data_IF_316640505770
#
_entry.id   IF_316640505770
#
_cell.length_a   1.000
_cell.length_b   1.000
_cell.length_c   1.000
_cell.angle_alpha   90.00
_cell.angle_beta   90.00
_cell.angle_gamma   90.00
#
_symmetry.space_group_name_H-M   'P 1'
#
loop_
_entity.id
_entity.type
_entity.pdbx_description
1 polymer ?
#
# COMPACT_ATOMS: atom_id res chain seq x y z
N UNK A 1 -21.76 -7.99 -2.16
CA UNK A 1 -20.89 -8.83 -1.97
C UNK A 1 -20.77 -9.98 -3.40
N UNK A 2 -21.66 -10.71 -3.92
CA UNK A 2 -21.78 -11.31 -5.00
C UNK A 2 -21.06 -10.58 -5.86
N UNK A 3 -21.40 -9.76 -6.25
CA UNK A 3 -20.48 -8.34 -7.65
C UNK A 3 -18.92 -8.33 -7.62
N UNK A 4 -18.81 -8.81 -6.21
CA UNK A 4 -17.52 -8.87 -5.93
C UNK A 4 -16.45 -10.08 -6.23
N UNK A 5 -17.28 -11.22 -5.72
CA UNK A 5 -16.82 -12.34 -6.30
C UNK A 5 -16.59 -12.76 -7.65
N UNK A 6 -17.70 -12.51 -8.19
CA UNK A 6 -17.84 -12.54 -9.71
C UNK A 6 -16.31 -11.37 -10.31
N UNK A 7 -16.32 -10.54 -9.79
CA UNK A 7 -15.24 -9.52 -10.20
C UNK A 7 -13.53 -10.55 -9.83
N UNK A 8 -13.54 -11.17 -8.86
CA UNK A 8 -12.39 -11.85 -8.71
C UNK A 8 -12.16 -13.15 -9.48
N UNK A 9 -14.02 -13.79 -9.67
CA UNK A 9 -13.15 -15.16 -10.65
C UNK A 9 -13.29 -14.62 -12.15
N UNK A 10 -13.86 -13.53 -12.62
CA UNK A 10 -14.12 -12.97 -13.69
C UNK A 10 -11.80 -12.75 -14.12
N UNK A 11 -11.26 -12.40 -13.03
CA UNK A 11 -9.89 -11.59 -12.82
C UNK A 11 -8.77 -12.80 -13.07
N UNK A 12 -9.53 -13.79 -12.23
CA UNK A 12 -8.81 -14.85 -12.53
C UNK A 12 -9.07 -15.33 -13.52
N UNK A 13 -9.88 -15.72 -14.44
CA UNK A 13 -9.28 -16.19 -15.41
C UNK A 13 -8.47 -15.23 -16.70
N UNK A 14 -9.32 -14.06 -16.17
CA UNK A 14 -8.35 -12.96 -17.03
C UNK A 14 -6.75 -13.32 -17.05
N UNK A 15 -6.58 -13.64 -15.71
CA UNK A 15 -5.11 -13.88 -15.28
C UNK A 15 -4.39 -15.24 -16.04
N UNK A 16 -5.34 -16.16 -16.32
CA UNK A 16 -5.11 -17.13 -17.48
C UNK A 16 -4.84 -17.00 -18.52
N UNK A 17 -5.54 -16.39 -19.35
CA UNK A 17 -5.38 -15.89 -20.54
C UNK A 17 -4.53 -14.64 -20.74
N UNK A 18 -4.12 -13.77 -19.87
CA UNK A 18 -2.49 -13.16 -19.80
C UNK A 18 -1.44 -13.87 -19.48
N UNK A 19 -1.43 -15.19 -18.37
CA UNK A 19 0.04 -15.85 -18.62
C UNK A 19 -0.36 -16.90 -19.83
N UNK A 20 -1.12 -17.25 -20.59
CA UNK A 20 -1.01 -17.95 -21.61
C UNK A 20 -0.16 -17.12 -22.57
N UNK A 21 -1.01 -15.77 -22.91
CA UNK A 21 -0.49 -15.28 -24.16
C UNK A 21 0.53 -14.24 -24.06
N UNK A 22 1.14 -14.67 -22.83
CA UNK A 22 2.88 -13.84 -22.50
C UNK A 22 3.46 -14.90 -22.32
N UNK A 23 3.20 -16.42 -22.98
CA UNK A 23 4.29 -17.05 -22.83
C UNK A 23 4.99 -17.50 -21.74
N UNK A 24 4.81 -17.21 -20.66
CA UNK A 24 5.03 -17.79 -19.34
C UNK A 24 5.13 -18.83 -19.26
N UNK A 25 3.93 -19.23 -19.18
CA UNK A 25 3.58 -20.63 -19.01
C UNK A 25 2.52 -21.59 -19.25
N UNK A 26 1.88 -22.50 -19.58
CA UNK A 26 0.57 -22.48 -20.26
C UNK A 26 -0.26 -23.05 -19.17
N UNK A 27 -1.39 -22.73 -19.22
CA UNK A 27 -2.36 -23.04 -17.94
C UNK A 27 -3.44 -23.49 -18.77
N UNK A 28 -4.34 -24.42 -18.80
CA UNK A 28 -5.13 -25.05 -18.70
C UNK A 28 -6.52 -24.12 -18.42
N UNK A 29 -7.71 -24.37 -19.05
CA UNK A 29 -8.82 -23.72 -18.02
C UNK A 29 -9.71 -24.34 -17.36
N UNK A 30 -9.22 -24.93 -16.57
CA UNK A 30 -9.43 -25.69 -15.48
C UNK A 30 -10.36 -25.02 -14.05
N UNK A 31 -11.20 -25.74 -13.63
CA UNK A 31 -11.49 -25.01 -12.07
C UNK A 31 -10.87 -25.00 -11.33
N UNK A 32 -9.68 -25.76 -11.11
CA UNK A 32 -8.64 -25.96 -10.00
C UNK A 32 -8.15 -25.02 -10.35
N UNK A 33 -7.33 -24.28 -11.59
CA UNK A 33 -6.61 -23.05 -11.86
C UNK A 33 -7.59 -21.91 -11.60
N UNK A 34 -8.38 -21.81 -12.01
CA UNK A 34 -9.31 -20.51 -11.51
C UNK A 34 -9.52 -20.33 -10.22
N UNK A 35 -9.77 -21.36 -9.70
CA UNK A 35 -9.85 -20.89 -7.67
C UNK A 35 -8.54 -20.92 -7.31
N UNK A 36 -7.07 -21.43 -8.04
CA UNK A 36 -5.66 -21.12 -7.77
C UNK A 36 -5.72 -19.50 -8.04
N UNK A 37 -6.07 -18.76 -8.99
CA UNK A 37 -5.87 -17.54 -9.02
C UNK A 37 -6.83 -16.54 -8.29
N UNK A 38 -7.57 -17.34 -8.27
CA UNK A 38 -8.63 -16.12 -7.30
C UNK A 38 -8.47 -16.43 -5.75
N UNK A 39 -7.63 -17.21 -5.25
CA UNK A 39 -6.76 -17.05 -4.29
C UNK A 39 -5.51 -16.37 -4.05
N UNK A 40 -4.96 -16.62 -5.13
CA UNK A 40 -3.87 -15.75 -5.22
C UNK A 40 -4.63 -13.94 -5.12
N UNK A 41 -5.46 -13.70 -6.09
CA UNK A 41 -5.63 -12.27 -6.25
C UNK A 41 -6.52 -12.04 -4.78
N UNK A 42 -6.73 -13.10 -3.70
CA UNK A 42 -7.64 -12.53 -3.19
C UNK A 42 -6.22 -12.00 -1.60
N UNK A 43 -5.17 -12.59 -1.70
CA UNK A 43 -3.97 -12.85 -1.37
C UNK A 43 -3.26 -11.40 -1.70
N UNK A 44 -3.36 -10.95 -3.16
CA UNK A 44 -2.86 -9.52 -3.26
C UNK A 44 -3.37 -8.61 -2.64
N UNK A 45 -4.82 -8.85 -2.45
CA UNK A 45 -5.68 -7.60 -2.23
C UNK A 45 -5.43 -7.12 -0.63
N UNK A 46 -5.44 -8.43 -0.26
CA UNK A 46 -4.75 -8.55 1.45
C UNK A 46 -3.31 -7.72 1.73
N UNK A 47 -2.68 -8.19 0.65
CA UNK A 47 -1.61 -7.65 1.24
C UNK A 47 -0.88 -6.28 0.42
N UNK A 48 -1.35 -5.89 -0.42
CA UNK A 48 -1.63 -4.09 -0.77
C UNK A 48 -2.19 -3.34 0.12
N UNK A 49 -3.41 -4.07 1.21
CA UNK A 49 -4.37 -3.11 2.22
C UNK A 49 -3.10 -3.09 3.44
N UNK A 50 -2.08 -4.13 3.84
CA UNK A 50 -1.46 -3.66 4.81
C UNK A 50 -0.02 -2.88 4.52
N UNK A 51 0.15 -2.84 3.42
CA UNK A 51 1.52 -1.87 2.36
C UNK A 51 0.73 -0.81 2.40
N UNK A 52 -0.56 -0.33 2.12
CA UNK A 52 -1.09 0.87 1.88
C UNK A 52 -1.20 1.31 3.09
N UNK A 53 -1.57 0.48 4.10
CA UNK A 53 -1.70 1.12 6.12
C UNK A 53 -0.62 1.23 6.46
N UNK A 54 0.72 0.79 5.92
CA UNK A 54 1.80 0.60 6.33
C UNK A 54 3.04 2.03 5.89
N UNK A 55 2.62 2.41 4.56
CA UNK A 55 2.89 3.65 3.80
C UNK A 55 2.49 4.50 4.53
N UNK A 56 1.01 4.75 4.62
CA UNK A 56 0.58 5.76 5.21
C UNK A 56 1.24 6.34 7.18
N UNK A 57 1.05 5.17 7.11
CA UNK A 57 1.79 5.50 8.71
C UNK A 57 3.13 5.94 8.50
N UNK A 58 4.03 5.39 7.71
CA UNK A 58 5.44 5.96 7.31
C UNK A 58 5.64 7.24 7.28
N UNK A 59 4.74 7.70 6.30
CA UNK A 59 4.64 8.83 5.10
C UNK A 59 4.23 10.22 6.81
N UNK A 60 3.26 9.44 7.20
CA UNK A 60 2.81 10.01 8.77
C UNK A 60 3.96 10.45 9.62
N UNK A 61 5.05 9.20 10.14
CA UNK A 61 6.15 9.50 10.81
C UNK A 61 6.76 10.20 10.38
N UNK A 62 7.30 10.37 8.63
CA UNK A 62 8.28 11.10 8.14
C UNK A 62 8.18 12.49 7.56
N UNK A 63 6.75 12.83 7.41
CA UNK A 63 6.61 14.31 7.22
C UNK A 63 5.82 14.64 8.64
N UNK A 64 5.00 14.34 8.97
CA UNK A 64 4.70 15.37 10.22
C UNK A 64 4.52 15.03 11.14
N UNK A 65 5.51 14.13 11.98
CA UNK A 65 6.53 14.23 13.19
C UNK A 65 7.28 15.14 13.37
N UNK A 66 8.50 15.65 12.03
CA UNK A 66 9.66 16.51 11.88
C UNK A 66 8.73 17.70 11.81
N UNK A 67 7.86 17.97 10.98
CA UNK A 67 6.96 19.28 10.47
C UNK A 67 6.54 19.70 12.52
N UNK A 68 5.66 18.88 13.20
CA UNK A 68 5.38 19.24 14.52
C UNK A 68 6.80 19.39 15.11
N UNK A 69 7.44 18.37 15.17
CA UNK A 69 8.78 18.77 15.62
C UNK A 69 9.04 20.39 16.01
N UNK A 70 9.18 20.79 14.36
CA UNK A 70 9.82 22.19 14.16
C UNK A 70 8.79 23.27 14.74
N UNK A 71 7.79 22.80 14.56
CA UNK A 71 6.29 23.66 15.43
C UNK A 71 6.85 23.94 16.47
N UNK A 72 6.91 22.56 17.82
CA UNK A 72 7.23 22.67 19.19
C UNK A 72 8.59 23.64 19.42
N UNK A 73 9.56 23.01 18.67
CA UNK A 73 10.82 23.84 18.57
C UNK A 73 10.32 25.12 18.44
N UNK A 74 9.89 26.20 17.73
CA UNK A 74 9.77 27.36 17.65
C UNK A 74 8.79 28.08 18.66
N UNK A 75 7.71 27.20 18.82
CA UNK A 75 6.58 27.79 20.70
C UNK A 75 8.00 27.90 21.82
N UNK A 76 8.54 26.80 21.81
CA UNK A 76 9.48 26.59 23.07
C UNK A 76 10.40 27.54 23.28
N UNK A 77 11.30 27.99 21.86
CA UNK A 77 11.86 29.21 21.82
C UNK A 77 11.23 30.47 21.54
N UNK A 78 9.85 30.65 21.61
CA UNK A 78 9.15 31.71 21.83
C UNK A 78 8.86 32.19 23.22
N UNK A 79 8.77 31.01 23.90
CA UNK A 79 8.17 31.01 25.37
C UNK A 79 9.82 31.61 26.46
N UNK A 80 10.77 30.58 25.97
CA UNK A 80 12.03 30.30 26.43
C UNK A 80 12.49 31.70 26.16
N UNK A 81 12.76 32.67 25.21
CA UNK A 81 13.39 33.79 24.65
C UNK A 81 14.87 33.52 23.94
N UNK A 82 14.93 31.58 24.36
CA UNK A 82 16.46 31.74 23.80
C UNK A 82 16.21 31.52 21.61
N UNK A 83 16.91 31.65 21.31
CA UNK A 83 16.82 31.56 19.57
C UNK A 83 17.09 30.36 19.17
N UNK A 84 16.28 30.40 18.33
CA UNK A 84 16.44 28.44 17.94
C UNK A 84 17.99 28.32 17.14
N UNK A 85 18.48 27.26 17.95
CA UNK A 85 19.85 26.89 17.39
C UNK A 85 20.85 26.81 15.88
N UNK A 86 19.40 26.98 15.39
CA UNK A 86 20.08 27.26 13.72
C UNK A 86 19.57 28.84 13.24
N UNK A 87 19.56 29.66 13.93
CA UNK A 87 19.54 30.81 13.79
C UNK A 87 20.90 31.80 14.58
N UNK A 88 21.44 30.96 15.83
CA UNK A 88 22.28 31.32 16.12
C UNK A 88 23.44 31.39 15.61
N UNK A 89 23.66 32.49 14.77
CA UNK A 89 25.27 32.56 14.20
C UNK A 89 26.34 33.86 14.90
#
# INVERSE_FOLDING_TARGET
MLMRLVMIVLASVASIFVINYTGIYILDYTWQNILYGALIIIGIMILYKILIKFLKLFLFVVIVVPVFGICFYYIYSYITGEPPAFMQF
#
